data_IF_704003883415
#
_entry.id   IF_704003883415
#
_cell.length_a   1.000
_cell.length_b   1.000
_cell.length_c   1.000
_cell.angle_alpha   90.00
_cell.angle_beta   90.00
_cell.angle_gamma   90.00
#
_symmetry.space_group_name_H-M   'P 1'
#
loop_
_entity.id
_entity.type
_entity.pdbx_description
1 polymer ?
#
# COMPACT_ATOMS: atom_id res chain seq x y z
N UNK A 1 2.86 -15.13 28.19
CA UNK A 1 2.85 -14.09 27.25
C UNK A 1 1.01 -14.48 27.71
N UNK A 2 0.40 -13.85 28.35
CA UNK A 2 -0.77 -13.52 28.40
C UNK A 2 -1.39 -13.00 26.83
N UNK A 3 -2.41 -12.72 26.10
CA UNK A 3 -2.98 -12.91 25.13
C UNK A 3 -3.27 -11.48 25.25
N UNK A 4 -2.56 -10.35 24.88
CA UNK A 4 -2.56 -9.24 24.66
C UNK A 4 -3.86 -8.99 22.94
N UNK A 5 -4.27 -9.96 22.94
CA UNK A 5 -5.77 -9.68 21.90
C UNK A 5 -6.69 -10.28 22.47
N UNK A 6 -6.68 -10.60 24.00
CA UNK A 6 -7.68 -11.16 23.93
C UNK A 6 -9.78 -10.84 23.53
N UNK A 7 -9.72 -9.26 23.64
CA UNK A 7 -10.94 -8.59 22.94
C UNK A 7 -11.13 -9.05 21.09
N UNK A 8 -9.60 -9.05 20.61
CA UNK A 8 -10.00 -9.53 18.95
C UNK A 8 -10.34 -11.49 19.11
N UNK A 9 -9.83 -11.91 20.23
CA UNK A 9 -9.92 -13.89 20.20
C UNK A 9 -11.17 -13.66 20.38
N UNK A 10 -12.25 -12.86 21.40
CA UNK A 10 -13.28 -12.77 21.58
C UNK A 10 -14.62 -12.88 20.74
N UNK A 11 -14.10 -11.22 19.93
CA UNK A 11 -14.60 -10.80 18.72
C UNK A 11 -14.98 -12.13 17.47
N UNK A 12 -13.41 -12.86 17.33
CA UNK A 12 -13.45 -13.86 16.40
C UNK A 12 -14.25 -15.15 16.88
N UNK A 13 -13.83 -15.28 18.29
CA UNK A 13 -14.75 -16.70 18.31
C UNK A 13 -16.09 -16.97 18.87
N UNK A 14 -17.09 -15.57 18.80
CA UNK A 14 -18.40 -15.25 19.00
C UNK A 14 -19.12 -15.85 17.90
N UNK A 15 -19.73 -17.12 17.75
CA UNK A 15 -21.01 -16.98 16.69
C UNK A 15 -20.69 -17.50 15.62
N UNK A 16 -20.01 -18.51 15.06
CA UNK A 16 -19.50 -19.08 14.00
C UNK A 16 -20.53 -18.82 12.71
N UNK A 17 -21.33 -18.93 12.82
CA UNK A 17 -22.69 -18.55 11.96
C UNK A 17 -22.59 -17.19 11.46
N UNK A 18 -22.76 -16.23 12.41
CA UNK A 18 -23.11 -14.82 11.81
C UNK A 18 -21.93 -14.35 11.11
N UNK A 19 -21.70 -13.36 9.73
CA UNK A 19 -20.85 -13.19 9.25
C UNK A 19 -20.93 -11.26 10.39
N UNK A 20 -19.34 -11.31 10.20
CA UNK A 20 -18.32 -10.29 11.26
C UNK A 20 -17.61 -9.69 10.37
N UNK A 21 -17.47 -8.37 10.74
CA UNK A 21 -16.90 -7.61 10.14
C UNK A 21 -15.51 -7.32 10.50
N UNK A 22 -14.49 -6.88 10.85
CA UNK A 22 -13.34 -6.37 11.04
C UNK A 22 -12.49 -5.37 10.65
N UNK A 23 -12.61 -4.37 10.61
CA UNK A 23 -12.39 -2.87 10.01
C UNK A 23 -10.42 -2.96 10.37
N UNK A 24 -9.93 -2.82 9.54
CA UNK A 24 -8.33 -2.49 9.95
C UNK A 24 -7.44 -1.80 8.89
N UNK A 25 -6.34 -0.85 9.03
CA UNK A 25 -5.76 -0.48 8.37
C UNK A 25 -5.69 -0.30 6.89
N UNK A 26 -5.53 -1.94 6.62
CA UNK A 26 -5.31 -2.46 5.61
C UNK A 26 -5.84 -4.11 5.61
N UNK A 27 -6.24 -4.48 4.60
CA UNK A 27 -7.31 -5.83 3.99
C UNK A 27 -6.12 -7.02 4.48
N UNK A 28 -4.96 -6.45 4.05
CA UNK A 28 -3.38 -7.32 4.07
C UNK A 28 -3.06 -7.51 5.85
N UNK A 29 -3.47 -6.74 6.69
CA UNK A 29 -3.02 -5.98 8.31
C UNK A 29 -4.28 -7.33 9.06
N UNK A 30 -5.52 -6.78 8.47
CA UNK A 30 -6.67 -7.64 9.20
C UNK A 30 -6.47 -9.17 8.96
N UNK A 31 -6.00 -9.66 7.52
CA UNK A 31 -5.87 -11.04 7.26
C UNK A 31 -4.70 -11.93 7.98
N UNK A 32 -3.22 -10.85 8.39
CA UNK A 32 -2.82 -11.41 8.93
C UNK A 32 -2.85 -11.63 10.67
N UNK A 33 -3.83 -10.81 11.20
CA UNK A 33 -4.27 -10.90 12.43
C UNK A 33 -5.49 -11.67 12.75
N UNK A 34 -6.43 -12.56 11.72
CA UNK A 34 -6.96 -13.32 11.32
C UNK A 34 -6.37 -14.57 11.35
N UNK A 35 -5.33 -14.78 10.93
CA UNK A 35 -4.39 -16.31 10.16
C UNK A 35 -3.86 -16.19 11.94
N UNK A 36 -3.28 -15.08 12.28
CA UNK A 36 -2.69 -15.45 13.78
C UNK A 36 -3.69 -16.31 15.04
N UNK A 37 -5.00 -15.27 15.17
CA UNK A 37 -6.49 -15.95 15.79
C UNK A 37 -6.19 -17.46 15.13
N UNK A 38 -6.05 -17.84 14.27
CA UNK A 38 -6.34 -19.16 13.85
C UNK A 38 -5.14 -20.25 14.28
N UNK A 39 -3.63 -19.64 13.78
CA UNK A 39 -2.71 -20.24 14.82
C UNK A 39 -2.69 -20.20 16.47
N UNK A 40 -3.46 -19.44 17.25
CA UNK A 40 -3.78 -19.54 18.55
C UNK A 40 -4.94 -20.90 18.41
N UNK A 41 -5.14 -21.38 17.61
CA UNK A 41 -6.53 -22.07 18.09
C UNK A 41 -8.14 -21.48 18.14
N UNK A 42 -8.38 -20.23 17.92
CA UNK A 42 -9.73 -19.49 17.67
C UNK A 42 -10.00 -20.24 16.36
N UNK A 43 -11.39 -20.18 16.58
CA UNK A 43 -12.49 -20.60 15.48
C UNK A 43 -12.31 -19.10 14.74
N UNK A 44 -11.97 -18.86 12.93
CA UNK A 44 -12.27 -17.47 12.73
C UNK A 44 -13.48 -17.74 11.31
N UNK A 45 -14.38 -18.43 11.52
CA UNK A 45 -15.48 -18.65 10.59
C UNK A 45 -16.50 -17.61 10.40
N UNK A 46 -16.71 -16.79 9.39
CA UNK A 46 -17.73 -15.65 9.69
C UNK A 46 -17.20 -14.53 9.53
N UNK A 47 -15.44 -14.22 9.60
CA UNK A 47 -14.90 -13.55 10.20
C UNK A 47 -14.30 -12.79 9.00
N UNK A 48 -14.61 -11.15 8.23
CA UNK A 48 -14.06 -10.54 7.32
C UNK A 48 -13.37 -9.21 7.95
N UNK A 49 -12.47 -9.36 7.23
CA UNK A 49 -11.53 -8.35 7.63
C UNK A 49 -11.52 -7.36 6.25
N UNK A 50 -11.51 -5.90 6.22
CA UNK A 50 -11.67 -5.07 5.63
C UNK A 50 -11.17 -3.46 5.54
N UNK A 51 -10.17 -2.80 5.02
CA UNK A 51 -10.36 -1.62 5.41
C UNK A 51 -11.23 -0.56 4.30
N UNK A 52 -11.35 0.46 5.05
CA UNK A 52 -12.82 0.91 4.88
C UNK A 52 -13.21 1.16 2.89
N UNK A 53 -11.70 1.14 2.69
CA UNK A 53 -11.44 1.60 1.28
C UNK A 53 -11.95 -0.23 0.31
N UNK A 54 -11.64 -0.83 0.86
CA UNK A 54 -11.96 -2.52 0.35
C UNK A 54 -13.69 -2.59 0.71
N UNK A 55 -14.02 -2.14 1.43
CA UNK A 55 -15.42 -2.43 1.97
C UNK A 55 -16.27 -1.04 1.10
N UNK A 56 -15.78 -0.38 0.92
CA UNK A 56 -16.77 0.47 0.11
C UNK A 56 -16.54 0.00 -1.67
N UNK A 57 -15.51 -0.54 -2.49
CA UNK A 57 -15.74 -1.39 -3.68
C UNK A 57 -16.47 -2.35 -3.37
N UNK A 58 -16.73 -2.97 -2.11
CA UNK A 58 -17.82 -4.19 -2.13
C UNK A 58 -19.15 -4.19 -2.07
N UNK A 59 -19.30 -2.73 -0.95
CA UNK A 59 -20.68 -2.28 -1.16
C UNK A 59 -21.16 -1.71 -2.36
N UNK A 60 -20.39 -0.74 -3.50
CA UNK A 60 -20.34 -0.16 -4.77
C UNK A 60 -20.02 -1.53 -6.10
N UNK A 61 -19.83 -2.58 -5.60
CA UNK A 61 -19.73 -3.56 -6.29
C UNK A 61 -20.84 -3.96 -7.05
N UNK A 62 -20.66 -4.09 -8.63
CA UNK A 62 -21.86 -4.76 -9.66
C UNK A 62 -22.15 -3.57 -10.61
N UNK A 63 -21.69 -2.05 -10.09
CA UNK A 63 -21.97 -1.07 -11.64
C UNK A 63 -21.07 -1.00 -12.53
N UNK A 64 -21.32 -0.70 -13.82
CA UNK A 64 -20.70 -0.20 -14.54
C UNK A 64 -19.55 1.26 -14.56
N UNK A 65 -19.30 1.16 -13.56
CA UNK A 65 -18.66 2.51 -12.78
C UNK A 65 -16.97 2.11 -12.73
N UNK A 66 -16.20 2.47 -12.72
CA UNK A 66 -14.68 2.54 -13.02
C UNK A 66 -14.26 3.13 -12.10
N UNK A 67 -13.08 2.43 -10.87
CA UNK A 67 -12.85 3.27 -9.98
C UNK A 67 -11.33 3.86 -10.31
N UNK A 68 -10.98 4.87 -10.34
CA UNK A 68 -9.40 5.29 -10.70
C UNK A 68 -8.79 5.33 -9.57
N UNK A 69 -7.30 4.43 -10.03
CA UNK A 69 -6.05 4.72 -9.22
C UNK A 69 -5.75 5.81 -8.90
N UNK A 70 -5.10 6.30 -8.05
CA UNK A 70 -4.52 7.40 -7.86
C UNK A 70 -3.95 8.06 -8.70
N UNK A 71 -2.92 7.55 -9.46
CA UNK A 71 -2.36 8.12 -10.70
C UNK A 71 -3.30 8.29 -11.43
N UNK A 72 -3.84 7.35 -12.24
CA UNK A 72 -5.08 7.75 -13.10
C UNK A 72 -5.88 9.09 -12.43
N UNK A 73 -6.34 9.49 -11.68
CA UNK A 73 -6.86 10.34 -11.01
C UNK A 73 -5.50 11.57 -11.09
N UNK A 74 -4.75 11.85 -11.09
CA UNK A 74 -3.21 12.73 -10.84
C UNK A 74 -3.37 12.92 -12.77
N UNK A 75 -3.66 11.96 -13.40
CA UNK A 75 -3.48 11.85 -14.98
C UNK A 75 -4.87 12.92 -15.62
N UNK A 76 -6.11 12.78 -14.96
CA UNK A 76 -7.18 13.36 -15.51
C UNK A 76 -6.93 14.67 -15.02
N UNK A 77 -6.50 14.82 -13.74
CA UNK A 77 -6.56 16.54 -13.12
C UNK A 77 -5.39 17.15 -14.11
N UNK A 78 -4.33 16.45 -14.45
CA UNK A 78 -3.03 17.29 -15.16
C UNK A 78 -4.15 16.94 -16.51
N UNK A 79 -4.65 16.36 -17.37
CA UNK A 79 -5.75 16.63 -18.39
C UNK A 79 -6.53 18.04 -18.40
N UNK A 80 -7.40 18.11 -17.06
CA UNK A 80 -8.15 18.86 -16.81
C UNK A 80 -7.71 20.53 -16.54
N UNK A 81 -6.56 20.40 -15.97
CA UNK A 81 -5.47 21.41 -15.37
C UNK A 81 -4.94 21.98 -17.07
N UNK A 82 -4.63 21.20 -17.63
CA UNK A 82 -4.34 21.62 -18.78
C UNK A 82 -4.89 22.69 -20.28
N UNK A 83 -6.02 22.31 -20.09
CA UNK A 83 -7.38 23.06 -20.57
C UNK A 83 -7.84 23.86 -19.67
N UNK A 84 -7.56 23.95 -18.46
CA UNK A 84 -8.45 25.49 -17.66
C UNK A 84 -7.93 26.94 -18.51
N UNK A 85 -9.02 27.71 -18.31
CA UNK A 85 -9.54 29.22 -18.95
C UNK A 85 -8.99 29.73 -17.58
N UNK A 86 -8.99 29.04 -15.84
CA UNK A 86 -8.69 30.19 -15.11
C UNK A 86 -7.75 31.17 -15.14
N UNK A 87 -7.10 32.00 -14.75
CA UNK A 87 -5.88 33.00 -14.77
C UNK A 87 -5.17 32.31 -14.02
N UNK A 88 -5.90 31.57 -12.92
CA UNK A 88 -4.32 31.48 -11.76
C UNK A 88 -4.27 29.81 -11.56
N UNK A 89 -4.88 28.97 -12.01
CA UNK A 89 -4.52 27.77 -12.68
C UNK A 89 -3.90 27.27 -14.10
N UNK A 90 -3.93 28.75 -15.18
CA UNK A 90 -3.36 28.41 -16.26
C UNK A 90 -1.37 28.78 -16.20
N UNK A 91 -1.45 29.06 -15.08
CA UNK A 91 -0.08 29.86 -14.61
C UNK A 91 0.96 28.18 -14.96
N UNK A 92 1.78 28.31 -15.57
CA UNK A 92 3.22 27.12 -16.12
C UNK A 92 3.07 26.24 -14.67
N UNK A 93 3.25 26.93 -13.35
CA UNK A 93 3.52 25.96 -12.46
C UNK A 93 2.74 24.75 -12.05
N UNK A 94 1.16 25.04 -12.74
CA UNK A 94 0.07 24.12 -12.28
C UNK A 94 0.31 23.25 -14.13
N UNK A 95 1.29 23.16 -14.46
CA UNK A 95 1.30 22.57 -16.00
C UNK A 95 2.16 20.98 -15.68
N UNK A 96 2.36 21.11 -14.21
CA UNK A 96 3.54 19.90 -13.76
C UNK A 96 2.49 18.53 -13.71
N UNK A 97 3.20 17.20 -13.71
CA UNK A 97 2.66 16.17 -12.75
C UNK A 97 2.52 16.54 -11.46
N UNK A 98 3.63 17.04 -10.85
CA UNK A 98 3.95 17.37 -9.05
C UNK A 98 2.68 18.20 -8.91
N UNK A 99 2.28 19.20 -9.80
CA UNK A 99 1.43 19.96 -8.96
C UNK A 99 -0.31 19.12 -9.52
N UNK A 100 0.28 18.81 -10.11
CA UNK A 100 -1.52 17.80 -10.75
C UNK A 100 -1.45 17.08 -9.29
N UNK A 101 -0.64 16.03 -8.92
CA UNK A 101 -0.38 15.33 -7.70
C UNK A 101 -1.01 16.39 -6.52
N UNK A 102 -0.01 18.03 -6.56
CA UNK A 102 -0.56 18.45 -5.15
C UNK A 102 -2.14 18.72 -5.29
N UNK A 103 -2.27 19.03 -6.40
CA UNK A 103 -4.15 19.42 -6.46
C UNK A 103 -4.99 18.94 -6.21
N UNK A 104 -5.00 17.29 -6.59
CA UNK A 104 -5.18 16.17 -5.95
C UNK A 104 -5.68 15.79 -4.48
N UNK A 105 -4.41 15.68 -4.59
CA UNK A 105 -4.01 15.85 -2.72
C UNK A 105 -4.94 16.92 -2.09
N UNK A 106 -4.57 17.72 -2.01
CA UNK A 106 -5.62 19.11 -1.34
C UNK A 106 -7.29 18.71 -1.30
N UNK A 107 -7.59 18.49 -2.91
CA UNK A 107 -8.94 18.60 -3.05
C UNK A 107 -9.65 16.72 -2.44
N UNK A 108 -8.59 16.04 -2.41
CA UNK A 108 -9.34 14.62 -2.11
C UNK A 108 -8.87 14.90 -0.36
N UNK A 109 -8.87 15.74 -0.12
CA UNK A 109 -8.09 16.07 1.70
C UNK A 109 -9.40 16.54 2.02
N UNK A 110 -9.94 17.77 1.17
CA UNK A 110 -11.02 18.73 1.52
C UNK A 110 -12.42 17.96 1.53
N UNK A 111 -12.43 16.75 0.22
CA UNK A 111 -13.41 15.52 0.50
C UNK A 111 -13.70 14.69 1.34
N UNK A 112 -12.28 14.24 1.87
CA UNK A 112 -12.04 13.35 2.66
C UNK A 112 -12.51 14.18 4.42
N UNK A 113 -12.52 15.04 4.80
CA UNK A 113 -12.63 15.96 5.77
C UNK A 113 -13.62 17.06 5.75
N UNK A 114 -15.09 16.70 4.81
CA UNK A 114 -15.77 17.09 4.19
C UNK A 114 -16.17 18.52 5.39
N UNK A 115 -15.17 19.55 4.49
CA UNK A 115 -15.52 20.88 4.88
C UNK A 115 -16.43 21.73 4.07
N UNK A 116 -17.59 21.81 4.95
CA UNK A 116 -18.89 22.55 4.29
C UNK A 116 -18.19 24.15 4.73
N UNK A 117 -18.55 25.23 4.43
CA UNK A 117 -17.98 25.76 3.25
C UNK A 117 -16.59 25.98 3.86
N UNK A 118 -15.88 26.05 3.18
CA UNK A 118 -14.10 26.47 3.23
C UNK A 118 -14.29 28.28 2.76
N UNK A 119 -14.17 28.58 4.15
CA UNK A 119 -14.06 30.28 4.00
C UNK A 119 -13.22 30.67 2.71
N UNK A 120 -13.39 31.31 1.57
CA UNK A 120 -12.71 31.80 0.80
C UNK A 120 -12.53 33.22 -0.04
N UNK A 121 -13.20 33.86 1.43
CA UNK A 121 -13.43 35.64 0.65
C UNK A 121 -11.57 36.48 0.68
N UNK A 122 -10.80 35.32 1.10
CA UNK A 122 -9.12 35.91 1.38
C UNK A 122 -8.42 35.21 0.12
N UNK A 123 -9.18 34.14 -0.12
CA UNK A 123 -8.23 32.83 -0.57
C UNK A 123 -8.84 32.78 -2.37
N UNK A 124 -8.27 33.67 -2.98
CA UNK A 124 -9.19 33.63 -4.56
C UNK A 124 -8.16 32.33 -5.46
N UNK A 125 -6.91 31.74 -5.01
CA UNK A 125 -6.36 30.69 -5.70
C UNK A 125 -7.43 29.36 -4.92
N UNK A 126 -7.80 29.59 -3.81
CA UNK A 126 -8.88 28.55 -2.93
C UNK A 126 -9.84 28.45 -3.72
N UNK A 127 -10.40 29.09 -3.99
CA UNK A 127 -11.95 29.54 -4.70
C UNK A 127 -11.84 28.82 -5.89
N UNK A 128 -10.35 28.67 -7.01
CA UNK A 128 -10.47 28.50 -8.63
C UNK A 128 -10.69 26.80 -8.00
N UNK A 129 -9.43 26.85 -7.31
CA UNK A 129 -9.52 25.43 -6.83
C UNK A 129 -11.05 24.63 -6.38
N UNK A 130 -11.10 24.87 -5.59
CA UNK A 130 -12.66 24.58 -5.34
C UNK A 130 -13.52 24.57 -6.28
N UNK A 131 -13.82 25.58 -7.80
CA UNK A 131 -14.36 25.51 -9.22
C UNK A 131 -13.83 24.50 -9.53
N UNK A 132 -12.73 24.17 -9.78
CA UNK A 132 -12.00 23.18 -10.74
C UNK A 132 -12.47 21.92 -10.28
N UNK A 133 -12.33 21.57 -8.50
CA UNK A 133 -12.68 20.39 -8.27
C UNK A 133 -14.34 20.11 -8.58
N UNK A 134 -15.21 21.10 -8.47
CA UNK A 134 -16.12 20.86 -8.74
C UNK A 134 -16.72 20.55 -10.28
N UNK A 135 -16.06 21.06 -11.09
CA UNK A 135 -15.70 20.77 -12.57
C UNK A 135 -14.93 19.23 -12.90
N UNK A 136 -13.96 18.95 -11.91
CA UNK A 136 -13.68 17.27 -12.46
C UNK A 136 -14.64 16.71 -11.41
N UNK A 137 -15.03 16.76 -10.92
CA UNK A 137 -15.60 15.62 -10.53
C UNK A 137 -17.75 15.71 -11.27
N UNK A 138 -17.37 16.91 -11.90
CA UNK A 138 -18.93 16.78 -12.90
C UNK A 138 -18.20 15.76 -14.29
N UNK A 139 -17.07 15.98 -15.07
CA UNK A 139 -16.21 15.47 -15.82
C UNK A 139 -16.27 13.82 -15.30
N UNK A 140 -15.85 13.61 -14.34
CA UNK A 140 -15.42 12.13 -14.16
C UNK A 140 -16.98 11.32 -13.97
N UNK A 141 -18.43 12.21 -13.30
CA UNK A 141 -19.36 11.55 -13.32
C UNK A 141 -20.30 11.23 -14.70
N UNK A 142 -19.92 11.76 -15.34
CA UNK A 142 -20.31 12.28 -17.23
C UNK A 142 -19.69 10.68 -17.39
N UNK A 143 -18.41 10.28 -17.22
CA UNK A 143 -17.73 9.39 -17.68
C UNK A 143 -17.70 7.80 -16.41
N UNK A 144 -18.84 8.07 -15.54
CA UNK A 144 -18.73 6.82 -14.91
C UNK A 144 -17.44 6.42 -13.87
N UNK A 145 -16.85 7.31 -14.03
CA UNK A 145 -15.40 7.22 -13.02
C UNK A 145 -15.26 7.56 -11.73
N UNK A 146 -15.51 6.62 -10.88
CA UNK A 146 -14.71 6.80 -9.27
C UNK A 146 -13.36 7.09 -8.94
N UNK A 147 -13.46 8.67 -7.78
CA UNK A 147 -12.46 8.94 -7.08
C UNK A 147 -12.18 8.21 -5.71
N UNK A 148 -11.33 8.14 -4.94
CA UNK A 148 -12.16 7.29 -3.18
C UNK A 148 -12.96 8.32 -2.67
N UNK A 149 -12.92 9.58 -2.59
CA UNK A 149 -14.09 10.23 -2.14
C UNK A 149 -15.50 10.06 -2.85
N UNK A 150 -15.67 9.95 -3.90
CA UNK A 150 -16.82 9.69 -4.53
C UNK A 150 -16.79 8.33 -4.21
N UNK A 151 -16.44 7.03 -4.06
CA UNK A 151 -16.62 5.79 -3.52
C UNK A 151 -17.38 5.94 -2.83
N UNK A 152 -16.79 6.65 -1.55
CA UNK A 152 -17.41 6.93 0.01
C UNK A 152 -18.71 7.60 -0.31
N UNK A 153 -18.71 8.28 -1.11
CA UNK A 153 -20.05 8.85 -0.87
C UNK A 153 -20.93 8.10 -1.69
N UNK A 154 -20.86 7.68 -2.51
CA UNK A 154 -21.61 6.09 -3.13
C UNK A 154 -22.40 5.41 -2.56
N UNK A 155 -21.18 4.86 -1.29
CA UNK A 155 -21.14 3.91 -0.77
C UNK A 155 -22.85 4.47 0.60
N UNK A 156 -21.97 5.67 1.04
CA UNK A 156 -23.28 6.06 1.54
C UNK A 156 -24.44 6.44 1.21
N UNK A 157 -24.92 6.94 0.03
CA UNK A 157 -26.01 7.45 -0.59
C UNK A 157 -26.71 6.29 -1.05
N UNK A 158 -25.81 4.86 -1.17
CA UNK A 158 -26.82 3.20 -1.26
C UNK A 158 -26.97 3.01 -0.20
N UNK A 159 -26.63 2.85 0.99
CA UNK A 159 -26.71 2.86 2.72
C UNK A 159 -28.27 3.60 2.88
N UNK A 160 -28.04 4.97 2.59
CA UNK A 160 -29.40 5.90 2.94
C UNK A 160 -30.42 5.43 1.90
N UNK A 161 -30.57 4.91 0.62
CA UNK A 161 -31.26 4.44 -0.15
C UNK A 161 -31.84 3.06 -0.07
N UNK A 162 -30.86 2.18 0.94
CA UNK A 162 -31.43 1.07 1.07
C UNK A 162 -31.28 0.18 0.14
N UNK A 163 -30.26 0.45 -0.76
CA UNK A 163 -30.03 -0.08 -2.11
C UNK A 163 -29.61 -1.76 -1.56
N UNK A 164 -28.24 -1.14 -0.43
CA UNK A 164 -27.32 -2.25 0.02
C UNK A 164 -27.85 -2.39 1.76
N UNK A 165 -27.81 -4.33 1.55
CA UNK A 165 -28.53 -4.39 2.84
C UNK A 165 -27.12 -4.58 3.58
N UNK A 166 -27.39 -4.49 5.15
CA UNK A 166 -26.19 -4.84 6.27
C UNK A 166 -25.29 -6.17 5.63
N UNK A 167 -23.80 -5.52 5.54
CA UNK A 167 -23.31 -6.50 5.16
C UNK A 167 -22.72 -7.82 6.13
N UNK A 168 -23.09 -7.32 7.36
CA UNK A 168 -22.87 -8.02 8.58
C UNK A 168 -23.69 -7.94 9.73
N UNK A 169 -23.87 -8.65 10.36
CA UNK A 169 -24.51 -8.51 11.63
C UNK A 169 -23.99 -7.95 13.21
N UNK A 170 -22.43 -8.66 13.20
CA UNK A 170 -21.35 -7.22 13.93
C UNK A 170 -20.69 -7.10 13.00
N UNK A 171 -19.95 -6.09 14.04
CA UNK A 171 -18.72 -4.64 13.46
C UNK A 171 -17.98 -4.90 14.32
N UNK A 172 -16.63 -4.65 13.82
CA UNK A 172 -15.37 -4.65 15.18
C UNK A 172 -14.54 -3.41 14.55
N UNK A 173 -13.72 -2.51 14.83
CA UNK A 173 -12.56 -1.39 14.53
C UNK A 173 -11.23 -1.54 14.97
N UNK A 174 -10.47 -1.86 14.67
CA UNK A 174 -9.21 -1.90 15.34
C UNK A 174 -9.06 -0.31 16.12
N UNK A 175 -8.11 -0.56 17.03
CA UNK A 175 -7.89 1.14 17.86
C UNK A 175 -7.13 2.13 16.98
N UNK A 176 -6.29 1.26 15.88
CA UNK A 176 -5.29 1.98 15.30
C UNK A 176 -5.84 2.35 14.20
N UNK A 177 -6.98 2.30 13.23
CA UNK A 177 -7.36 2.94 12.70
C UNK A 177 -7.92 4.28 12.47
N UNK A 178 -7.67 5.37 12.34
CA UNK A 178 -7.89 6.73 12.08
C UNK A 178 -8.81 6.79 10.65
N UNK A 179 -10.04 6.87 10.78
CA UNK A 179 -10.95 7.92 9.92
C UNK A 179 -11.16 8.88 9.56
N UNK A 180 -11.41 9.54 8.28
CA UNK A 180 -11.21 10.46 8.01
C UNK A 180 -12.94 10.95 8.46
N UNK A 181 -13.33 12.27 8.51
CA UNK A 181 -15.14 12.37 8.64
C UNK A 181 -15.80 11.89 7.56
N UNK A 182 -15.82 11.69 6.40
CA UNK A 182 -16.18 10.90 5.45
C UNK A 182 -15.98 9.41 5.62
N UNK A 183 -15.22 9.00 6.01
CA UNK A 183 -14.77 7.70 6.55
C UNK A 183 -15.59 7.14 7.42
N UNK A 184 -16.03 7.79 8.80
CA UNK A 184 -16.51 7.62 9.76
C UNK A 184 -17.77 7.97 9.50
N UNK A 185 -18.40 8.71 8.81
CA UNK A 185 -19.97 8.79 8.41
C UNK A 185 -20.28 7.55 8.05
N UNK A 186 -19.26 7.10 6.62
CA UNK A 186 -19.69 5.68 6.27
C UNK A 186 -19.60 4.78 7.06
N UNK A 187 -18.93 4.69 8.00
CA UNK A 187 -18.82 3.46 8.81
C UNK A 187 -20.34 3.52 10.00
N UNK A 188 -20.08 4.85 10.58
CA UNK A 188 -21.07 4.69 11.61
C UNK A 188 -22.84 4.58 10.94
N UNK A 189 -22.65 4.88 9.67
CA UNK A 189 -24.24 4.73 8.77
C UNK A 189 -24.19 3.28 8.59
N UNK A 190 -23.06 2.35 8.14
CA UNK A 190 -23.07 1.01 7.90
C UNK A 190 -23.36 -0.02 9.54
N UNK A 191 -22.61 0.36 10.47
CA UNK A 191 -22.87 0.32 11.75
C UNK A 191 -24.25 0.05 12.46
N UNK A 192 -24.77 1.44 12.03
CA UNK A 192 -25.99 1.75 12.92
C UNK A 192 -25.37 2.89 14.77
N UNK A 193 -23.87 2.95 14.69
CA UNK A 193 -23.37 3.20 15.92
C UNK A 193 -23.05 2.11 16.63
N UNK A 194 -22.93 0.65 16.27
CA UNK A 194 -23.04 -0.52 17.30
C UNK A 194 -22.03 -1.15 16.93
N UNK A 195 -20.40 -0.45 16.67
CA UNK A 195 -19.30 -0.82 16.27
C UNK A 195 -18.43 -0.98 17.76
N UNK A 196 -17.78 -2.00 17.63
CA UNK A 196 -17.27 -2.46 18.87
C UNK A 196 -15.61 -1.82 18.50
N UNK A 197 -15.06 -1.22 19.67
CA UNK A 197 -13.74 -0.78 18.83
C UNK A 197 -12.73 -1.91 19.87
N UNK A 198 -12.06 -2.99 19.38
CA UNK A 198 -11.05 -3.78 19.75
C UNK A 198 -9.37 -2.60 19.78
N UNK A 199 -9.13 -2.59 21.30
CA UNK A 199 -7.69 -2.17 21.54
C UNK A 199 -6.47 -2.81 20.48
N UNK A 200 -6.12 -2.32 20.06
CA UNK A 200 -4.81 -2.75 19.89
C UNK A 200 -3.63 -2.49 20.83
N UNK A 201 -3.06 -3.29 22.12
CA UNK A 201 -2.45 -3.38 22.78
C UNK A 201 -1.13 -2.08 22.62
N UNK A 202 -0.93 -1.31 22.96
CA UNK A 202 -0.34 0.09 23.07
C UNK A 202 0.90 -0.52 24.58
N UNK A 203 2.04 -1.27 23.76
CA UNK A 203 3.09 -1.35 24.70
C UNK A 203 3.85 0.03 25.45
N UNK A 204 3.48 0.31 26.69
CA UNK A 204 3.80 1.29 27.33
C UNK A 204 5.40 1.21 27.30
N UNK A 205 5.99 1.69 26.44
CA UNK A 205 7.60 2.42 26.50
C UNK A 205 8.62 2.05 27.30
N UNK A 206 7.68 2.71 28.31
CA UNK A 206 8.85 1.87 29.73
C UNK A 206 8.87 0.84 30.19
N UNK A 207 7.94 -0.30 30.02
CA UNK A 207 8.23 -1.82 30.76
C UNK A 207 8.52 -2.43 29.18
N UNK A 208 8.26 -1.76 28.30
CA UNK A 208 8.83 -2.38 26.79
C UNK A 208 10.62 -1.86 26.58
N UNK A 209 10.98 -0.84 27.34
CA UNK A 209 12.43 -0.74 27.35
C UNK A 209 13.23 -1.57 28.33
N UNK A 210 12.60 -1.73 29.51
CA UNK A 210 13.07 -2.77 30.77
C UNK A 210 13.00 -4.09 30.29
N UNK A 211 12.13 -4.15 29.53
CA UNK A 211 11.72 -5.79 29.00
C UNK A 211 13.19 -6.10 27.63
N UNK A 212 13.24 -4.99 27.17
CA UNK A 212 14.87 -4.65 26.46
C UNK A 212 16.05 -5.35 26.58
N UNK A 213 15.94 -4.56 28.01
CA UNK A 213 17.58 -4.40 28.35
C UNK A 213 18.32 -5.62 28.39
N UNK A 214 19.30 -5.60 27.94
CA UNK A 214 20.24 -6.96 27.41
C UNK A 214 20.21 -8.14 26.24
N UNK A 215 18.93 -7.39 25.32
CA UNK A 215 18.15 -7.94 24.41
C UNK A 215 18.12 -7.90 23.47
N UNK A 216 18.24 -5.79 23.01
CA UNK A 216 18.69 -5.11 22.29
C UNK A 216 20.42 -4.70 22.04
N UNK A 217 20.73 -4.82 20.59
CA UNK A 217 21.99 -4.58 19.88
C UNK A 217 22.15 -3.73 18.94
N UNK A 218 22.72 -2.87 19.53
CA UNK A 218 22.77 -1.51 18.37
C UNK A 218 24.54 -2.00 17.06
N UNK A 219 24.43 -1.65 15.98
CA UNK A 219 25.15 -2.62 15.41
C UNK A 219 26.14 -1.46 14.36
N UNK A 220 26.85 -0.51 14.22
CA UNK A 220 27.37 0.03 13.03
C UNK A 220 28.04 -0.96 11.79
N UNK A 221 27.45 -0.15 10.75
CA UNK A 221 28.11 -0.90 9.66
C UNK A 221 28.76 0.24 8.82
N UNK A 222 29.59 -0.46 7.60
CA UNK A 222 30.16 0.89 7.04
C UNK A 222 29.33 0.66 5.34
N UNK A 223 28.32 1.71 5.37
CA UNK A 223 27.69 1.22 4.00
C UNK A 223 26.58 0.01 4.44
N UNK A 224 25.50 0.73 3.47
CA UNK A 224 24.05 -0.50 3.54
C UNK A 224 24.16 -1.43 3.06
N UNK A 225 25.43 -2.19 2.03
CA UNK A 225 25.29 -3.64 1.94
C UNK A 225 25.92 -4.52 2.86
N UNK A 226 27.07 -3.83 3.54
CA UNK A 226 27.57 -4.20 4.51
C UNK A 226 26.68 -4.59 5.69
N UNK A 227 25.54 -3.70 6.01
CA UNK A 227 24.31 -3.97 7.00
C UNK A 227 23.49 -4.90 6.66
N UNK A 228 22.96 -4.68 5.60
CA UNK A 228 22.07 -6.39 4.76
C UNK A 228 22.84 -7.11 5.17
N UNK A 229 23.86 -7.55 4.63
CA UNK A 229 25.04 -8.68 5.12
C UNK A 229 24.86 -9.04 6.38
N UNK A 230 25.52 -7.72 7.28
CA UNK A 230 25.90 -8.17 8.55
C UNK A 230 24.13 -8.88 8.98
N UNK A 231 22.75 -8.00 8.86
CA UNK A 231 21.31 -8.85 9.64
C UNK A 231 21.38 -9.91 9.29
N UNK A 232 21.55 -10.63 7.55
CA UNK A 232 21.55 -11.93 7.17
C UNK A 232 21.98 -12.80 7.77
N UNK A 233 23.44 -12.59 8.20
CA UNK A 233 24.86 -13.43 8.82
C UNK A 233 23.84 -13.24 10.52
N UNK A 234 23.55 -12.56 10.86
CA UNK A 234 22.91 -12.48 12.11
C UNK A 234 21.62 -13.10 12.44
N UNK A 235 20.57 -13.62 11.44
CA UNK A 235 20.02 -13.83 11.61
C UNK A 235 19.79 -15.51 11.06
N UNK A 236 21.14 -15.71 10.29
CA UNK A 236 21.57 -17.44 10.41
C UNK A 236 22.22 -17.64 11.45
N UNK A 237 22.82 -16.98 11.72
CA UNK A 237 23.87 -17.39 13.12
C UNK A 237 22.58 -17.97 14.34
N UNK A 238 21.61 -17.22 14.46
CA UNK A 238 20.74 -17.25 15.48
C UNK A 238 19.39 -18.28 15.59
N UNK A 239 19.69 -18.84 14.20
CA UNK A 239 19.01 -19.81 13.72
C UNK A 239 17.35 -19.30 14.24
N UNK A 240 16.83 -18.30 14.09
CA UNK A 240 15.78 -18.04 14.24
C UNK A 240 15.06 -18.33 12.97
N UNK A 241 13.31 -18.72 12.82
CA UNK A 241 12.49 -18.78 12.28
C UNK A 241 12.52 -17.56 11.36
N UNK A 242 12.35 -17.69 9.94
CA UNK A 242 12.59 -16.40 9.25
C UNK A 242 10.99 -16.21 9.03
N UNK A 243 10.19 -16.59 9.66
CA UNK A 243 8.26 -16.34 9.42
C UNK A 243 8.23 -15.33 10.74
N UNK A 244 9.40 -15.48 11.08
CA UNK A 244 9.09 -14.56 13.22
C UNK A 244 9.83 -13.65 13.02
N UNK A 245 10.36 -13.55 12.16
CA UNK A 245 11.75 -12.45 11.79
C UNK A 245 10.71 -11.11 10.99
N UNK A 246 11.29 -9.84 11.61
CA UNK A 246 10.56 -8.89 10.75
C UNK A 246 11.77 -7.57 10.89
N UNK A 247 11.97 -6.66 9.81
CA UNK A 247 12.99 -6.24 9.33
C UNK A 247 12.25 -4.39 9.15
N UNK A 248 12.39 -3.45 10.21
CA UNK A 248 11.72 -2.33 9.68
C UNK A 248 12.77 -1.54 8.89
N UNK A 249 12.52 -0.69 8.04
CA UNK A 249 13.40 -0.32 7.07
C UNK A 249 12.74 1.20 6.98
N UNK A 250 14.04 2.30 6.48
CA UNK A 250 13.62 3.73 6.44
C UNK A 250 12.91 3.53 5.32
N UNK A 251 12.75 3.21 4.11
CA UNK A 251 12.52 3.38 3.04
C UNK A 251 12.18 2.09 1.75
N UNK A 252 11.88 2.40 0.77
CA UNK A 252 11.00 1.75 -0.15
C UNK A 252 12.44 0.62 -1.07
N UNK A 253 13.63 2.24 -0.82
CA UNK A 253 14.52 1.84 -1.94
C UNK A 253 15.28 0.76 -0.69
N UNK A 254 15.31 0.91 0.05
CA UNK A 254 16.07 0.02 1.28
C UNK A 254 15.54 -1.65 1.61
N UNK A 255 14.02 -1.61 1.62
CA UNK A 255 13.22 -2.45 0.95
C UNK A 255 13.85 -3.40 -0.07
N UNK A 256 14.00 -2.79 -0.91
CA UNK A 256 14.09 -3.39 -2.69
C UNK A 256 15.80 -3.95 -2.08
N UNK A 257 16.58 -2.79 -1.61
CA UNK A 257 18.01 -3.76 -1.38
C UNK A 257 17.85 -4.71 -0.54
N UNK A 258 16.84 -4.86 0.80
CA UNK A 258 17.11 -6.34 1.90
C UNK A 258 16.47 -7.09 0.49
N UNK A 259 15.57 -7.03 -0.62
CA UNK A 259 14.70 -7.83 -1.22
C UNK A 259 16.36 -8.74 -2.39
N UNK A 260 16.72 -7.73 -2.63
CA UNK A 260 18.19 -8.22 -3.66
C UNK A 260 18.90 -8.83 -2.90
N UNK A 261 19.29 -8.67 -2.25
CA UNK A 261 20.40 -9.26 -0.96
C UNK A 261 19.93 -10.92 -0.57
N UNK A 262 18.37 -10.65 -0.02
CA UNK A 262 17.83 -12.06 0.35
C UNK A 262 17.99 -12.96 -0.71
N UNK A 263 17.53 -12.43 -2.11
CA UNK A 263 17.69 -13.34 -3.09
C UNK A 263 18.87 -14.08 -3.36
N UNK A 264 20.14 -12.98 -3.52
CA UNK A 264 21.40 -13.04 -3.87
C UNK A 264 21.97 -14.07 -2.44
N UNK A 265 21.41 -14.07 -1.78
CA UNK A 265 21.50 -15.14 -0.19
C UNK A 265 20.55 -16.63 -0.16
N UNK A 266 19.77 -16.51 -1.05
CA UNK A 266 18.75 -17.84 -1.05
C UNK A 266 17.59 -17.90 -0.16
N UNK A 267 17.47 -16.76 0.64
CA UNK A 267 16.42 -15.95 1.73
C UNK A 267 15.00 -15.25 1.26
N UNK A 268 14.08 -16.10 1.62
CA UNK A 268 13.27 -15.47 1.30
C UNK A 268 12.45 -14.20 1.72
N UNK A 269 12.51 -13.32 1.43
CA UNK A 269 12.10 -11.65 1.50
C UNK A 269 10.32 -11.18 1.30
N UNK A 270 9.86 -10.87 2.50
CA UNK A 270 8.39 -10.63 1.71
C UNK A 270 8.81 -9.11 2.06
N UNK A 271 8.44 -8.11 1.50
CA UNK A 271 8.57 -6.72 1.10
C UNK A 271 7.14 -6.16 1.71
N UNK A 272 6.63 -5.60 2.22
CA UNK A 272 5.55 -5.03 2.73
C UNK A 272 5.33 -3.55 1.79
N UNK A 273 4.23 -3.25 1.37
CA UNK A 273 4.24 -2.22 -0.11
C UNK A 273 4.63 -3.02 -1.26
N UNK A 274 5.32 -4.01 -1.61
CA UNK A 274 6.06 -4.45 -2.65
C UNK A 274 7.18 -3.59 -3.16
N UNK A 275 7.42 -4.39 -4.49
CA UNK A 275 9.17 -3.84 -5.19
C UNK A 275 8.80 -2.86 -6.18
N UNK A 276 9.27 -1.51 -5.87
CA UNK A 276 9.38 -0.41 -7.02
C UNK A 276 9.06 -0.98 -8.59
N UNK A 277 8.53 -0.58 -9.14
CA UNK A 277 8.51 -1.02 -10.56
C UNK A 277 9.64 -0.08 -11.13
N UNK A 278 10.08 0.76 -10.78
CA UNK A 278 11.03 2.01 -11.17
C UNK A 278 12.30 1.31 -11.59
N UNK A 279 12.68 -0.16 -10.73
CA UNK A 279 13.48 -0.59 -10.89
C UNK A 279 13.43 -2.05 -12.01
N UNK A 280 12.68 -1.80 -11.89
CA UNK A 280 12.90 -3.11 -13.18
C UNK A 280 13.07 -3.19 -14.49
N UNK A 281 13.17 -3.85 -15.24
CA UNK A 281 14.08 -4.14 -16.78
C UNK A 281 13.01 -3.68 -17.73
N UNK A 282 11.74 -3.46 -17.48
CA UNK A 282 10.60 -3.44 -18.12
C UNK A 282 10.25 -1.65 -18.00
N UNK A 283 10.39 -1.13 -16.85
CA UNK A 283 10.18 0.06 -16.64
C UNK A 283 11.66 0.87 -16.93
N UNK A 284 12.89 0.77 -17.24
CA UNK A 284 13.99 1.01 -17.65
C UNK A 284 13.51 1.21 -19.26
N UNK A 285 12.97 -0.16 -19.78
CA UNK A 285 12.89 -0.12 -21.22
C UNK A 285 11.99 1.17 -21.56
N UNK A 286 10.74 0.99 -21.31
CA UNK A 286 9.58 1.95 -21.22
C UNK A 286 10.41 3.44 -21.55
N UNK A 287 10.92 3.36 -19.59
CA UNK A 287 11.49 4.94 -19.73
C UNK A 287 12.58 5.35 -21.01
N UNK A 288 13.29 4.36 -21.63
CA UNK A 288 14.35 4.79 -22.61
C UNK A 288 13.42 5.16 -23.82
N UNK A 289 12.25 4.23 -24.24
CA UNK A 289 11.35 4.64 -25.48
C UNK A 289 11.16 5.99 -25.45
N UNK A 290 10.47 6.33 -24.00
CA UNK A 290 9.92 7.75 -24.03
C UNK A 290 11.02 8.88 -24.06
N UNK A 291 12.25 8.08 -23.82
CA UNK A 291 13.70 9.31 -24.28
C UNK A 291 14.00 9.31 -25.60
N UNK A 292 14.18 8.24 -25.89
CA UNK A 292 13.87 8.19 -27.77
C UNK A 292 13.49 8.86 -28.35
N UNK A 293 12.13 9.36 -28.62
CA UNK A 293 10.89 9.52 -28.63
C UNK A 293 11.12 10.84 -28.45
N UNK A 294 11.06 11.17 -27.61
CA UNK A 294 11.56 12.84 -27.20
C UNK A 294 12.85 13.64 -27.61
N UNK A 295 13.92 12.57 -27.87
CA UNK A 295 15.17 12.97 -28.56
C UNK A 295 14.84 13.21 -29.46
N UNK A 296 13.67 12.54 -30.89
CA UNK A 296 13.35 12.52 -31.88
C UNK A 296 14.10 11.67 -32.60
N UNK A 297 14.43 10.58 -31.86
CA UNK A 297 14.12 8.84 -32.42
C UNK A 297 15.92 9.47 -32.84
N UNK A 298 16.93 9.31 -31.99
CA UNK A 298 18.59 9.35 -31.95
C UNK A 298 19.06 8.01 -31.67
N UNK A 299 19.78 7.45 -32.39
CA UNK A 299 20.37 6.31 -32.96
C UNK A 299 21.17 5.82 -31.49
N UNK A 300 21.41 6.67 -31.08
CA UNK A 300 22.50 6.80 -29.69
C UNK A 300 21.86 6.26 -28.79
N UNK A 301 20.56 7.15 -28.16
CA UNK A 301 19.79 6.50 -27.48
C UNK A 301 19.24 5.41 -27.30
N UNK A 302 18.50 4.88 -28.62
CA UNK A 302 17.97 3.19 -28.81
C UNK A 302 19.48 2.11 -28.54
N UNK A 303 20.47 2.32 -28.88
CA UNK A 303 21.46 1.77 -28.64
C UNK A 303 21.47 0.69 -27.71
N UNK A 304 21.13 1.20 -26.37
CA UNK A 304 21.12 0.71 -24.88
C UNK A 304 19.74 0.20 -24.11
N UNK A 305 19.08 0.38 -25.59
CA UNK A 305 17.38 -0.50 -25.16
C UNK A 305 17.67 -1.79 -26.03
N UNK A 306 18.54 -2.12 -26.79
CA UNK A 306 18.27 -3.77 -27.10
C UNK A 306 19.27 -4.18 -26.60
N UNK A 307 19.96 -3.79 -25.62
CA UNK A 307 21.30 -4.57 -24.83
C UNK A 307 20.16 -4.59 -23.72
N UNK A 308 19.22 -3.96 -23.19
CA UNK A 308 18.33 -3.90 -22.36
C UNK A 308 17.04 -5.56 -22.50
N UNK A 309 16.82 -5.57 -23.51
CA UNK A 309 16.32 -6.70 -23.81
C UNK A 309 17.10 -8.13 -24.52
N UNK A 310 18.44 -8.03 -24.68
CA UNK A 310 18.93 -9.10 -25.12
C UNK A 310 19.52 -9.94 -23.34
N UNK A 311 20.29 -9.26 -22.76
CA UNK A 311 20.62 -9.58 -21.07
C UNK A 311 19.48 -10.59 -20.92
N UNK A 312 18.66 -11.13 -21.20
CA UNK A 312 17.52 -12.05 -20.71
C UNK A 312 18.13 -13.74 -21.78
N UNK A 313 18.49 -13.48 -23.26
CA UNK A 313 18.63 -14.41 -23.58
C UNK A 313 20.02 -15.60 -22.60
N UNK A 314 20.76 -14.56 -22.30
CA UNK A 314 22.42 -15.34 -22.02
C UNK A 314 21.88 -15.37 -20.43
N UNK A 315 21.18 -15.18 -19.54
CA UNK A 315 21.09 -15.67 -18.41
C UNK A 315 20.57 -16.86 -17.78
N UNK A 316 20.10 -17.53 -18.31
CA UNK A 316 19.00 -19.15 -18.32
C UNK A 316 20.04 -20.19 -18.90
N UNK A 317 21.61 -19.99 -19.13
CA UNK A 317 21.97 -21.25 -18.74
C UNK A 317 23.55 -21.00 -17.45
N UNK A 318 23.39 -21.43 -16.28
CA UNK A 318 23.91 -21.59 -15.37
C UNK A 318 23.44 -21.95 -14.54
N UNK A 319 22.28 -23.22 -14.66
CA UNK A 319 22.22 -24.31 -13.33
C UNK A 319 22.71 -25.39 -14.13
N UNK A 320 24.13 -25.77 -14.09
CA UNK A 320 24.37 -27.61 -14.09
C UNK A 320 26.30 -27.46 -14.02
N UNK A 321 26.50 -28.43 -12.88
CA UNK A 321 27.57 -29.42 -13.19
C UNK A 321 28.73 -28.95 -12.22
N UNK A 322 28.34 -28.21 -10.88
CA UNK A 322 29.25 -28.72 -9.44
C UNK A 322 30.12 -30.40 -9.93
N UNK A 323 30.77 -30.98 -10.79
CA UNK A 323 32.18 -32.12 -10.76
C UNK A 323 32.88 -31.73 -10.02
N UNK A 324 33.03 -32.33 -8.87
CA UNK A 324 34.37 -32.26 -7.82
C UNK A 324 35.51 -32.95 -8.67
N UNK A 325 36.46 -32.59 -8.33
CA UNK A 325 37.84 -33.55 -8.47
C UNK A 325 38.02 -34.36 -7.64
N UNK A 326 38.40 -35.63 -8.49
CA UNK A 326 39.09 -37.07 -7.76
C UNK A 326 39.75 -37.26 -6.90
N UNK A 327 39.55 -38.36 -6.72
CA UNK A 327 40.70 -38.63 -5.49
C UNK A 327 42.63 -38.63 -6.52
N UNK A 328 43.64 -37.96 -5.81
CA UNK A 328 44.67 -38.68 -5.98
C UNK A 328 45.17 -39.84 -5.65
N UNK A 329 45.32 -40.89 -6.97
CA UNK A 329 46.40 -42.17 -6.52
C UNK A 329 47.60 -41.67 -7.27
N UNK A 330 48.60 -41.89 -6.08
CA UNK A 330 50.05 -42.38 -6.89
C UNK A 330 50.18 -43.16 -7.51
N UNK A 331 51.18 -43.10 -8.79
CA UNK A 331 52.11 -44.62 -9.16
C UNK A 331 53.30 -44.46 -8.68
N UNK A 332 53.60 -45.51 -8.33
CA UNK A 332 55.59 -45.72 -7.64
C UNK A 332 56.12 -46.09 -9.05
N UNK A 333 57.12 -45.51 -9.05
CA UNK A 333 58.29 -45.90 -9.84
C UNK A 333 59.69 -45.55 -9.02
#
# INVERSE_FOLDING_TARGET
>A
MESNWENLDAFVGERPLRRRLLLAPSRSVGRRLLAQCARRGVLVVGVEAHSLFTLALELCGGEKLRFLTRLQTEEEVAWLLSRTEDPLLARPAFRTPGAAGAVWRLLEELELHCCEPVPTEDQPLLRSLLSFGATLRKELAERGLLTRPALYRLALEKLEWGEIGAPAQQYARLSTVELTPLEEQLWQRLTGGAAEVIPVPERDVVPLAEGLKGRCRFVRCRGRENELRWLFADLARRGEPLDRSVVAVTGPDYGLSLWREGLRLGVPVAVDGGIPLRHSALFGLLEGLSDWRESGYEAERFLPLLSCAAGRSAGRRSATLWCGPRRRTTPRS
#
